data_IF_891964466794
#
_entry.id   IF_891964466794
#
_cell.length_a   1.000
_cell.length_b   1.000
_cell.length_c   1.000
_cell.angle_alpha   90.00
_cell.angle_beta   90.00
_cell.angle_gamma   90.00
#
_symmetry.space_group_name_H-M   'P 1'
#
loop_
_entity.id
_entity.type
_entity.pdbx_description
1 polymer ?
#
# COMPACT_ATOMS: atom_id res chain seq x y z
N UNK A 1 -17.13 9.67 -19.54
CA UNK A 1 -17.74 10.87 -19.36
C UNK A 1 -19.66 11.19 -19.09
N UNK A 2 -20.38 10.79 -20.25
CA UNK A 2 -21.72 10.94 -20.13
C UNK A 2 -22.07 9.81 -19.00
N UNK A 3 -22.12 8.44 -19.06
CA UNK A 3 -22.39 7.08 -17.74
C UNK A 3 -21.77 7.76 -16.92
N UNK A 4 -20.54 7.98 -16.24
CA UNK A 4 -19.89 8.51 -14.58
C UNK A 4 -20.73 9.62 -14.65
N UNK A 5 -21.38 10.82 -15.60
CA UNK A 5 -22.19 12.02 -14.65
C UNK A 5 -23.74 11.30 -14.14
N UNK A 6 -24.30 10.65 -14.91
CA UNK A 6 -25.69 9.67 -14.84
C UNK A 6 -25.47 9.00 -13.22
N UNK A 7 -24.13 8.40 -13.25
CA UNK A 7 -23.83 7.69 -11.60
C UNK A 7 -23.86 8.58 -10.69
N UNK A 8 -23.14 9.59 -11.08
CA UNK A 8 -22.98 10.63 -10.17
C UNK A 8 -23.48 11.71 -9.05
N UNK A 9 -24.98 11.40 -10.63
CA UNK A 9 -26.64 12.14 -10.38
C UNK A 9 -25.52 14.12 -10.67
N UNK A 10 -25.15 13.70 -11.72
CA UNK A 10 -24.42 15.00 -11.93
C UNK A 10 -24.36 15.87 -13.72
N UNK A 11 -24.67 16.57 -14.41
CA UNK A 11 -24.74 16.71 -16.19
C UNK A 11 -23.29 16.73 -16.40
N UNK A 12 -23.52 15.98 -17.82
CA UNK A 12 -22.13 16.02 -18.66
C UNK A 12 -21.48 17.19 -18.83
N UNK A 13 -22.09 18.33 -18.53
CA UNK A 13 -21.47 19.70 -18.76
C UNK A 13 -21.09 20.11 -17.63
N UNK A 14 -21.16 19.72 -15.99
CA UNK A 14 -21.45 19.85 -14.65
C UNK A 14 -19.60 19.29 -14.29
N UNK A 15 -19.08 17.89 -15.38
CA UNK A 15 -18.52 17.37 -15.02
C UNK A 15 -17.05 18.19 -16.02
N UNK A 16 -17.42 18.41 -17.01
CA UNK A 16 -16.48 19.19 -18.18
C UNK A 16 -16.12 20.79 -17.66
N UNK A 17 -16.95 20.66 -16.20
CA UNK A 17 -16.26 22.76 -16.23
C UNK A 17 -14.65 21.73 -15.03
N UNK A 18 -15.15 20.92 -14.00
CA UNK A 18 -13.88 20.68 -13.51
C UNK A 18 -12.76 19.73 -14.11
N UNK A 19 -13.42 19.01 -15.02
CA UNK A 19 -12.18 17.64 -15.66
C UNK A 19 -12.58 18.29 -17.23
N UNK A 20 -11.41 18.66 -17.76
CA UNK A 20 -10.94 18.16 -19.56
C UNK A 20 -11.78 18.04 -20.24
N UNK A 21 -11.07 16.30 -19.63
CA UNK A 21 -11.75 15.16 -20.19
C UNK A 21 -11.56 14.12 -19.43
N UNK A 22 -11.82 12.93 -20.20
CA UNK A 22 -12.10 11.21 -18.94
C UNK A 22 -10.41 12.03 -18.38
N UNK A 23 -8.92 11.58 -18.93
CA UNK A 23 -8.39 11.24 -17.87
C UNK A 23 -7.95 12.12 -17.08
N UNK A 24 -7.90 13.27 -17.33
CA UNK A 24 -8.04 14.34 -15.96
C UNK A 24 -9.00 14.14 -14.87
N UNK A 25 -10.41 13.61 -15.32
CA UNK A 25 -11.02 12.88 -13.94
C UNK A 25 -10.72 12.07 -13.53
N UNK A 26 -9.94 10.82 -13.78
CA UNK A 26 -8.71 9.91 -13.63
C UNK A 26 -8.20 9.75 -12.84
N UNK A 27 -7.15 10.47 -13.36
CA UNK A 27 -5.91 11.62 -12.80
C UNK A 27 -6.00 11.73 -11.07
N UNK A 28 -7.62 12.79 -11.03
CA UNK A 28 -8.01 13.75 -9.77
C UNK A 28 -8.39 12.38 -8.83
N UNK A 29 -8.91 11.11 -9.48
CA UNK A 29 -9.50 10.05 -8.34
C UNK A 29 -8.44 9.45 -7.86
N UNK A 30 -7.61 8.96 -9.15
CA UNK A 30 -5.84 8.47 -8.37
C UNK A 30 -5.76 9.36 -7.68
N UNK A 31 -5.56 10.46 -7.59
CA UNK A 31 -5.00 11.55 -6.53
C UNK A 31 -5.31 11.54 -5.02
N UNK A 32 -6.75 11.22 -5.54
CA UNK A 32 -7.67 11.48 -4.45
C UNK A 32 -7.66 10.14 -3.37
N UNK A 33 -7.46 8.88 -4.00
CA UNK A 33 -7.11 7.47 -3.47
C UNK A 33 -5.70 7.50 -3.05
N UNK A 34 -4.94 8.19 -3.90
CA UNK A 34 -3.22 8.02 -2.95
C UNK A 34 -3.59 9.17 -1.59
N UNK A 35 -4.49 10.44 -1.76
CA UNK A 35 -3.51 11.31 -0.20
C UNK A 35 -4.99 10.41 0.84
N UNK A 36 -5.69 9.92 0.47
CA UNK A 36 -6.62 8.36 1.47
C UNK A 36 -5.71 7.69 2.31
N UNK A 37 -5.14 6.99 1.28
CA UNK A 37 -3.82 6.22 1.50
C UNK A 37 -3.07 6.32 2.29
N UNK A 38 -2.46 7.61 1.95
CA UNK A 38 -1.17 8.79 2.35
C UNK A 38 -1.56 9.29 3.90
N UNK A 39 -2.94 9.22 4.10
CA UNK A 39 -3.42 9.83 5.51
C UNK A 39 -3.42 8.93 6.40
N UNK A 40 -3.28 7.29 5.80
CA UNK A 40 -2.96 5.86 7.19
C UNK A 40 -1.78 6.40 7.26
N UNK A 41 -1.71 7.51 8.89
CA UNK A 41 -0.74 7.43 9.53
C UNK A 41 -0.05 6.01 10.24
N UNK A 42 0.78 5.28 9.53
CA UNK A 42 1.52 4.20 10.13
C UNK A 42 2.65 4.77 11.59
N UNK A 43 2.36 4.25 12.33
CA UNK A 43 3.14 4.45 13.51
C UNK A 43 4.46 3.81 13.39
N UNK A 44 5.43 4.80 12.97
CA UNK A 44 7.42 4.09 12.77
C UNK A 44 8.24 5.00 13.92
N UNK A 45 6.99 4.77 15.34
CA UNK A 45 7.90 5.87 16.08
C UNK A 45 9.57 4.62 16.65
N UNK A 46 10.81 4.75 16.27
CA UNK A 46 12.04 4.26 16.88
C UNK A 46 11.83 3.78 17.83
N UNK A 47 11.51 4.23 19.11
CA UNK A 47 11.21 3.75 20.53
C UNK A 47 10.35 2.59 20.77
N UNK A 48 9.29 1.97 19.61
CA UNK A 48 8.55 1.15 19.55
C UNK A 48 9.04 -0.44 19.62
N UNK A 49 8.53 -1.26 19.78
CA UNK A 49 9.08 -2.76 19.22
C UNK A 49 9.08 -2.84 17.97
N UNK A 50 9.65 -3.33 17.54
CA UNK A 50 10.45 -3.84 15.97
C UNK A 50 9.03 -4.76 15.76
N UNK A 51 8.87 -6.34 16.62
CA UNK A 51 8.07 -7.02 16.43
C UNK A 51 6.56 -6.57 16.38
N UNK A 52 6.23 -5.48 17.30
CA UNK A 52 4.91 -4.88 17.28
C UNK A 52 4.86 -3.97 15.97
N UNK A 53 5.59 -3.29 15.94
CA UNK A 53 5.77 -2.01 14.94
C UNK A 53 5.18 -2.68 13.70
N UNK A 54 6.00 -3.74 13.07
CA UNK A 54 5.89 -4.43 11.90
C UNK A 54 4.51 -5.13 11.69
N UNK A 55 4.00 -5.84 12.77
CA UNK A 55 2.55 -6.22 12.96
C UNK A 55 1.54 -5.62 12.75
N UNK A 56 1.76 -4.46 13.15
CA UNK A 56 0.53 -3.44 13.16
C UNK A 56 0.49 -2.53 11.93
N UNK A 57 1.56 -2.76 11.41
CA UNK A 57 1.48 -1.93 10.34
C UNK A 57 1.18 -3.30 9.16
N UNK A 58 1.66 -4.34 8.72
CA UNK A 58 1.30 -4.99 8.06
C UNK A 58 -0.29 -5.38 7.92
N UNK A 59 -0.53 -5.48 8.87
CA UNK A 59 -2.31 -5.56 9.18
C UNK A 59 -2.66 -4.54 8.63
N UNK A 60 -2.39 -3.50 9.15
CA UNK A 60 -3.08 -1.99 8.91
C UNK A 60 -3.13 -1.71 7.28
N UNK A 61 -1.65 -2.12 6.42
CA UNK A 61 -1.12 -2.31 5.35
C UNK A 61 -2.18 -3.19 4.15
N UNK A 62 -1.87 -4.42 4.90
CA UNK A 62 -3.55 -5.57 3.94
C UNK A 62 -5.14 -5.26 3.91
N UNK A 63 -5.48 -4.68 5.11
CA UNK A 63 -6.53 -3.73 5.43
C UNK A 63 -6.60 -3.08 4.34
N UNK A 64 -5.80 -2.10 4.51
CA UNK A 64 -6.11 -1.11 3.14
C UNK A 64 -6.04 -1.19 1.41
N UNK A 65 -4.97 -2.26 1.73
CA UNK A 65 -4.81 -2.90 -0.15
C UNK A 65 -6.10 -4.09 -0.46
N UNK A 66 -6.58 -4.46 0.32
CA UNK A 66 -7.42 -5.57 0.31
C UNK A 66 -9.13 -4.49 0.73
N UNK A 67 -9.39 -3.56 0.80
CA UNK A 67 -10.34 -3.16 1.43
C UNK A 67 -11.71 -3.01 0.45
N UNK A 68 -12.86 -3.67 0.39
CA UNK A 68 -13.93 -3.36 -0.40
C UNK A 68 -14.14 -2.19 -0.86
N UNK A 69 -13.95 -2.18 -2.71
CA UNK A 69 -13.63 -1.17 -3.07
C UNK A 69 -12.12 -0.15 -3.36
N UNK A 70 -11.44 -0.55 -2.61
CA UNK A 70 -9.87 0.36 -2.73
C UNK A 70 -8.79 -0.51 -3.17
N UNK A 71 -8.97 -1.78 -3.31
CA UNK A 71 -8.21 -2.78 -4.38
C UNK A 71 -8.95 -1.66 -6.00
N UNK A 72 -10.07 -1.06 -6.09
CA UNK A 72 -10.40 -0.71 -7.64
C UNK A 72 -9.02 0.21 -7.98
N UNK A 73 -8.84 1.03 -6.95
CA UNK A 73 -7.62 1.83 -7.47
C UNK A 73 -6.36 1.25 -8.18
N UNK A 74 -6.18 0.31 -7.41
CA UNK A 74 -4.22 -0.09 -7.69
C UNK A 74 -4.90 -0.99 -8.93
N UNK A 75 -5.95 -1.72 -9.04
CA UNK A 75 -6.19 -2.45 -10.11
C UNK A 75 -6.52 -1.85 -11.21
N UNK A 76 -7.04 -0.25 -11.47
CA UNK A 76 -7.54 0.32 -12.49
C UNK A 76 -5.97 1.59 -12.70
N UNK A 77 -5.14 1.58 -11.99
CA UNK A 77 -3.81 2.13 -12.14
C UNK A 77 -3.19 0.91 -12.71
N UNK A 78 -3.23 0.09 -12.57
CA UNK A 78 -2.29 -1.30 -13.10
C UNK A 78 -2.90 -1.52 -15.11
N UNK A 79 -4.41 -1.85 -15.08
CA UNK A 79 -4.82 -1.42 -16.11
C UNK A 79 -5.04 -0.44 -17.23
N UNK A 80 -4.39 0.77 -16.58
CA UNK A 80 -4.00 1.79 -17.39
C UNK A 80 -2.30 2.59 -17.71
N UNK A 81 -1.50 1.88 -16.71
CA UNK A 81 -0.30 2.37 -16.78
C UNK A 81 0.52 2.22 -18.16
N UNK A 82 -0.08 1.51 -18.70
CA UNK A 82 0.59 1.63 -20.01
C UNK A 82 0.32 2.31 -21.10
N UNK A 83 -1.14 3.07 -21.35
CA UNK A 83 -1.64 4.17 -21.91
C UNK A 83 -1.34 5.27 -21.06
N UNK A 84 -1.16 5.45 -19.96
CA UNK A 84 -1.16 6.55 -18.53
C UNK A 84 0.00 6.93 -18.04
N UNK A 85 1.27 6.25 -18.60
CA UNK A 85 2.38 5.90 -17.75
C UNK A 85 2.54 7.13 -16.41
N UNK A 86 2.04 8.30 -16.92
CA UNK A 86 2.11 9.84 -15.58
C UNK A 86 1.31 9.31 -14.60
N UNK A 87 0.31 8.81 -14.92
CA UNK A 87 -0.55 8.15 -13.39
C UNK A 87 -0.57 6.88 -12.77
N UNK A 88 0.78 6.08 -13.35
CA UNK A 88 1.24 5.13 -12.74
C UNK A 88 2.49 5.41 -12.00
N UNK A 89 3.38 6.55 -12.69
CA UNK A 89 4.77 6.88 -12.03
C UNK A 89 4.04 7.54 -10.74
N UNK A 90 3.10 8.64 -10.55
CA UNK A 90 2.22 9.38 -10.07
C UNK A 90 2.18 8.52 -8.38
N UNK A 91 0.72 7.67 -9.23
CA UNK A 91 0.81 6.50 -7.44
C UNK A 91 1.54 6.18 -7.28
N UNK A 92 2.81 5.39 -7.51
CA UNK A 92 3.95 4.45 -7.48
C UNK A 92 4.66 5.35 -6.48
N UNK A 93 5.16 6.88 -7.05
CA UNK A 93 5.86 7.95 -6.38
C UNK A 93 4.95 8.32 -4.97
N UNK A 94 4.07 8.42 -5.02
CA UNK A 94 2.98 9.39 -4.00
C UNK A 94 2.69 7.96 -3.07
N UNK A 95 2.40 6.96 -3.27
CA UNK A 95 2.39 5.61 -2.26
C UNK A 95 2.87 4.97 -2.05
N UNK A 96 3.18 3.54 -3.05
CA UNK A 96 4.24 3.02 -2.64
C UNK A 96 5.75 3.30 -2.54
N UNK A 97 5.84 4.39 -3.26
CA UNK A 97 7.23 4.71 -2.58
C UNK A 97 7.31 4.89 -1.67
N UNK A 98 6.48 6.19 -1.14
CA UNK A 98 6.33 6.82 0.05
C UNK A 98 6.39 5.93 1.23
N UNK A 99 5.25 4.80 1.07
CA UNK A 99 5.12 3.74 2.24
C UNK A 99 6.54 3.13 2.54
N UNK A 100 7.32 2.66 0.95
CA UNK A 100 8.64 1.78 1.83
C UNK A 100 9.55 2.68 2.24
N UNK A 101 9.63 4.10 1.73
CA UNK A 101 10.82 4.87 2.25
C UNK A 101 10.84 5.53 4.14
N UNK A 102 8.85 5.35 4.23
CA UNK A 102 9.25 5.20 6.05
C UNK A 102 9.35 4.01 6.54
N UNK A 103 9.03 2.96 6.26
CA UNK A 103 9.27 1.39 6.48
C UNK A 103 10.42 1.44 6.38
N UNK A 104 11.42 1.63 5.50
CA UNK A 104 12.64 1.64 5.72
C UNK A 104 13.61 2.61 6.32
N UNK A 105 13.66 3.87 6.61
CA UNK A 105 13.72 4.64 7.79
C UNK A 105 13.36 4.18 9.04
N UNK A 106 12.24 3.74 9.49
CA UNK A 106 12.00 3.00 10.50
C UNK A 106 13.26 1.96 11.05
N UNK A 107 13.53 0.65 9.81
CA UNK A 107 13.90 -0.51 9.63
C UNK A 107 15.38 0.34 9.78
N UNK A 108 16.26 1.27 9.88
CA UNK A 108 17.41 2.21 9.69
C UNK A 108 17.21 2.16 10.75
N UNK A 109 16.71 3.06 11.15
CA UNK A 109 16.95 3.26 13.02
C UNK A 109 17.24 2.00 13.82
N UNK A 110 16.28 1.22 13.63
CA UNK A 110 16.93 -0.17 14.49
C UNK A 110 18.15 -0.83 13.93
N UNK A 111 18.44 -0.96 12.99
CA UNK A 111 19.48 -1.43 12.75
C UNK A 111 20.98 -0.70 12.64
N UNK A 112 20.48 0.95 12.92
CA UNK A 112 21.60 1.77 13.39
C UNK A 112 21.93 1.62 15.39
N UNK A 113 20.30 1.26 15.97
CA UNK A 113 20.64 0.74 17.34
C UNK A 113 21.07 -0.53 17.21
N UNK A 114 21.70 -1.61 16.31
CA UNK A 114 22.47 -2.61 16.88
C UNK A 114 20.99 -3.99 17.38
N UNK A 115 19.58 -3.78 16.37
CA UNK A 115 18.47 -4.49 17.11
C UNK A 115 18.08 -5.42 16.00
N UNK A 116 18.97 -4.73 14.71
CA UNK A 116 18.79 -5.67 13.22
C UNK A 116 20.04 -5.53 12.30
N UNK A 117 20.17 -6.42 11.98
CA UNK A 117 21.14 -6.39 10.69
C UNK A 117 20.80 -6.22 9.60
N UNK A 118 21.22 -5.25 9.08
CA UNK A 118 20.63 -4.77 7.86
C UNK A 118 20.73 -4.00 6.59
N UNK A 119 21.47 -4.78 5.84
CA UNK A 119 22.84 -3.91 4.91
C UNK A 119 22.17 -3.04 3.93
N UNK A 120 20.34 -3.34 3.58
CA UNK A 120 19.39 -2.52 2.50
C UNK A 120 18.27 -1.97 3.54
N UNK A 121 18.22 -1.14 3.78
CA UNK A 121 16.78 -0.88 4.81
C UNK A 121 15.59 -1.14 3.29
N UNK A 122 15.55 -0.49 2.27
CA UNK A 122 14.93 -0.13 1.30
C UNK A 122 13.89 -1.63 0.79
N UNK A 123 15.11 -2.24 0.54
CA UNK A 123 15.13 -3.76 -0.42
C UNK A 123 14.30 -4.57 0.69
N UNK A 124 15.16 -4.26 2.07
CA UNK A 124 14.12 -5.11 3.38
C UNK A 124 12.52 -4.80 3.35
N UNK A 125 12.22 -3.39 3.73
CA UNK A 125 11.53 -2.86 3.72
C UNK A 125 10.12 -3.43 2.26
N UNK A 126 10.58 -3.52 1.52
CA UNK A 126 10.01 -3.86 -0.14
C UNK A 126 9.66 -5.48 0.33
N UNK A 127 10.72 -5.94 0.90
CA UNK A 127 10.26 -7.72 1.03
C UNK A 127 9.40 -8.17 1.94
N UNK A 128 9.45 -7.43 3.24
CA UNK A 128 8.59 -7.32 4.30
C UNK A 128 6.96 -7.22 3.73
N UNK A 129 6.62 -6.18 3.00
CA UNK A 129 5.61 -5.90 2.26
C UNK A 129 5.22 -6.60 1.46
N UNK A 130 6.04 -7.32 0.41
CA UNK A 130 5.59 -8.37 0.02
C UNK A 130 5.25 -10.20 0.50
N UNK A 131 5.89 -9.98 1.81
CA UNK A 131 5.57 -11.23 2.81
C UNK A 131 4.14 -11.06 2.98
N UNK A 132 4.14 -9.71 3.84
CA UNK A 132 2.19 -9.54 4.22
C UNK A 132 1.65 -9.76 3.27
N UNK A 133 1.25 -9.63 1.59
CA UNK A 133 0.95 -9.75 0.54
C UNK A 133 0.57 -11.14 0.12
N UNK A 134 1.69 -12.40 0.70
CA UNK A 134 1.53 -13.44 0.16
C UNK A 134 0.07 -13.86 0.21
N UNK A 135 -0.29 -15.41 -0.41
CA UNK A 135 -2.17 -15.26 -0.36
C UNK A 135 -2.99 -14.67 -0.28
N UNK A 136 -2.55 -13.47 -0.20
CA UNK A 136 -4.09 -11.97 0.35
C UNK A 136 -4.46 -11.42 -1.05
N UNK A 137 -3.37 -10.73 -1.82
CA UNK A 137 -3.33 -9.24 -2.55
C UNK A 137 -3.51 -10.08 -3.73
N UNK A 138 -2.92 -11.46 -4.30
CA UNK A 138 -3.12 -11.60 -6.10
C UNK A 138 -4.41 -12.39 -6.08
N UNK A 139 -4.80 -13.46 -4.72
CA UNK A 139 -6.31 -13.63 -5.53
C UNK A 139 -7.33 -12.33 -5.18
N UNK A 140 -7.35 -11.66 -4.55
CA UNK A 140 -8.00 -10.47 -4.30
C UNK A 140 -7.98 -9.19 -5.33
N UNK A 141 -6.86 -8.87 -6.00
CA UNK A 141 -7.06 -8.23 -6.94
C UNK A 141 -7.17 -8.77 -8.69
N UNK A 142 -7.14 -10.12 -8.56
CA UNK A 142 -7.91 -10.91 -9.83
C UNK A 142 -8.99 -11.33 -9.41
N UNK A 143 -9.92 -10.70 -8.62
CA UNK A 143 -11.34 -11.43 -8.15
C UNK A 143 -11.32 -12.82 -7.77
N UNK A 144 -10.27 -13.71 -7.98
CA UNK A 144 -10.13 -15.07 -7.65
C UNK A 144 -10.91 -15.42 -6.31
N UNK A 145 -10.59 -14.01 -4.93
CA UNK A 145 -11.20 -14.62 -4.06
C UNK A 145 -11.83 -13.27 -2.99
N UNK A 146 -12.78 -13.06 -2.28
CA UNK A 146 -13.14 -11.96 -1.84
C UNK A 146 -12.35 -11.45 -0.85
N UNK A 147 -12.29 -9.85 -0.53
CA UNK A 147 -11.47 -9.39 0.75
C UNK A 147 -11.26 -10.41 1.59
N UNK A 148 -9.69 -10.53 2.21
CA UNK A 148 -9.32 -11.46 3.28
C UNK A 148 -10.15 -10.88 4.79
N UNK A 149 -10.02 -12.34 5.51
CA UNK A 149 -10.57 -11.75 7.28
C UNK A 149 -9.56 -11.33 8.02
N UNK A 150 -10.18 -10.74 8.82
CA UNK A 150 -9.15 -9.83 9.93
C UNK A 150 -8.56 -10.67 10.47
N UNK A 151 -8.27 -12.33 10.71
CA UNK A 151 -8.22 -13.37 11.09
C UNK A 151 -7.09 -13.89 10.11
N UNK A 152 -7.54 -14.26 8.78
CA UNK A 152 -6.80 -14.32 7.52
C UNK A 152 -5.23 -13.86 7.63
N UNK A 153 -5.55 -12.27 7.78
CA UNK A 153 -4.74 -11.16 7.46
C UNK A 153 -3.56 -10.99 8.97
N UNK A 154 -4.16 -11.43 9.91
CA UNK A 154 -3.37 -11.60 11.12
C UNK A 154 -2.48 -13.08 11.24
N UNK A 155 -2.92 -13.65 11.13
CA UNK A 155 -2.21 -15.05 10.58
C UNK A 155 -1.31 -15.05 9.51
N UNK A 156 -0.89 -14.32 8.08
CA UNK A 156 -0.10 -13.68 7.42
C UNK A 156 1.00 -12.95 8.02
N UNK A 157 0.33 -11.92 8.09
CA UNK A 157 1.25 -11.30 8.56
C UNK A 157 2.21 -11.61 10.10
N UNK A 158 1.80 -12.53 10.93
CA UNK A 158 2.40 -13.10 12.01
C UNK A 158 3.71 -13.67 11.00
N UNK A 159 3.28 -14.84 10.12
CA UNK A 159 4.05 -15.37 9.61
C UNK A 159 5.32 -14.18 8.71
N UNK A 160 4.86 -13.27 8.27
CA UNK A 160 6.08 -12.28 7.53
C UNK A 160 6.33 -11.77 8.36
N UNK A 161 6.14 -11.25 9.93
CA UNK A 161 6.79 -10.58 10.45
C UNK A 161 7.49 -11.96 11.23
N UNK A 162 7.84 -13.08 11.39
CA UNK A 162 8.77 -14.11 11.79
C UNK A 162 10.09 -14.49 10.97
N UNK A 163 9.20 -14.58 9.98
CA UNK A 163 9.85 -14.69 8.95
C UNK A 163 11.73 -13.44 8.47
N UNK A 164 11.00 -12.16 8.45
CA UNK A 164 11.70 -10.64 8.33
C UNK A 164 12.46 -10.86 9.64
N UNK A 165 12.15 -11.02 11.00
CA UNK A 165 12.41 -11.38 12.05
C UNK A 165 13.83 -12.22 12.17
N UNK A 166 13.63 -13.51 11.77
CA UNK A 166 14.67 -14.99 11.67
C UNK A 166 15.81 -14.19 10.43
N UNK A 167 15.22 -13.25 9.79
CA UNK A 167 16.49 -12.83 8.54
C UNK A 167 17.00 -11.83 9.24
N UNK A 168 16.64 -11.05 9.85
CA UNK A 168 17.29 -9.85 10.22
C UNK A 168 17.61 -9.23 11.72
N UNK A 169 16.55 -10.05 12.26
CA UNK A 169 16.97 -10.06 14.00
C UNK A 169 18.59 -10.24 14.85
N UNK A 170 19.18 -9.15 15.24
CA UNK A 170 20.53 -9.69 15.64
C UNK A 170 20.39 -10.90 16.31
N UNK A 171 21.13 -11.61 16.36
CA UNK A 171 21.35 -13.20 17.58
C UNK A 171 21.99 -12.68 19.29
N UNK A 172 21.14 -12.05 20.02
CA UNK A 172 21.85 -12.36 21.16
C UNK A 172 22.66 -13.38 21.57
N UNK A 173 24.10 -12.91 21.48
CA UNK A 173 25.27 -13.63 21.56
C UNK A 173 24.45 -14.32 23.14
#
# INVERSE_FOLDING_TARGET
MGEIARSAGVSKGTLYVYFADKNRLFEAIVEEEALEQGKVAFNFDPARDVTTTLTEFGQAYIQLLCRPGGGSATRTVMAIAERMPEVGRRFYNNVIALTISRLAAYLDAHATAGDLEIKDCQLAAMQFMQLCQASLFMPFIFQAAPAPSAERIAEVVASATRMFLAAYQTKSA
#
